data_IF_849546980265
#
_entry.id   IF_849546980265
#
_cell.length_a   1.000
_cell.length_b   1.000
_cell.length_c   1.000
_cell.angle_alpha   90.00
_cell.angle_beta   90.00
_cell.angle_gamma   90.00
#
_symmetry.space_group_name_H-M   'P 1'
#
loop_
_entity.id
_entity.type
_entity.pdbx_description
1 polymer ?
#
# COMPACT_ATOMS: atom_id res chain seq x y z
N UNK A 1 20.02 -3.08 15.88
CA UNK A 1 20.47 -1.80 16.33
C UNK A 1 19.37 -0.50 16.79
N UNK A 2 19.69 0.77 17.39
CA UNK A 2 18.82 1.55 18.25
C UNK A 2 17.90 1.75 16.95
N UNK A 3 17.80 1.97 15.97
CA UNK A 3 16.67 2.56 15.14
C UNK A 3 16.00 1.61 14.65
N UNK A 4 16.46 0.45 14.52
CA UNK A 4 15.62 -1.05 14.25
C UNK A 4 14.69 -1.08 15.79
N UNK A 5 15.05 -1.18 16.67
CA UNK A 5 14.47 -1.09 18.00
C UNK A 5 13.11 0.01 18.47
N UNK A 6 13.69 1.18 17.76
CA UNK A 6 12.38 1.84 17.80
C UNK A 6 11.52 1.89 16.64
N UNK A 7 11.64 1.19 15.35
CA UNK A 7 10.45 0.99 14.60
C UNK A 7 9.92 -0.44 14.79
N UNK A 8 10.33 -1.23 15.56
CA UNK A 8 10.08 -2.45 16.34
C UNK A 8 9.07 -2.32 17.05
N UNK A 9 9.19 -1.43 18.02
CA UNK A 9 8.55 -1.05 19.32
C UNK A 9 7.42 0.17 19.18
N UNK A 10 7.66 0.55 17.99
CA UNK A 10 6.39 1.43 17.31
C UNK A 10 5.40 1.04 16.26
N UNK A 11 5.98 -0.12 15.65
CA UNK A 11 5.25 -0.80 15.02
C UNK A 11 3.79 -1.69 16.36
N UNK A 12 4.80 -2.24 17.33
CA UNK A 12 4.13 -3.26 18.02
C UNK A 12 2.89 -1.69 18.68
N UNK A 13 3.24 -0.81 19.07
CA UNK A 13 2.27 0.03 19.88
C UNK A 13 1.14 0.85 19.30
N UNK A 14 1.57 0.65 18.03
CA UNK A 14 0.41 1.27 16.73
C UNK A 14 -0.39 0.32 16.32
N UNK A 15 0.06 -0.83 16.19
CA UNK A 15 -0.98 -2.20 16.35
C UNK A 15 -2.00 -2.42 17.42
N UNK A 16 -1.03 -2.35 18.64
CA UNK A 16 -1.97 -2.90 20.01
C UNK A 16 -2.77 -1.91 19.96
N UNK A 17 -2.38 -0.28 20.24
CA UNK A 17 -3.20 0.90 20.71
C UNK A 17 -3.47 1.89 19.81
N UNK A 18 -3.54 1.91 18.80
CA UNK A 18 -3.26 2.61 17.50
C UNK A 18 -2.17 4.07 17.54
N UNK A 19 -2.58 4.70 16.53
CA UNK A 19 -1.85 5.95 16.04
C UNK A 19 -2.09 6.95 17.34
N UNK A 20 -3.04 7.42 17.30
CA UNK A 20 -3.43 8.48 18.04
C UNK A 20 -3.19 8.22 19.35
N UNK A 21 -3.04 7.33 20.36
CA UNK A 21 -3.00 6.77 21.67
C UNK A 21 -1.69 7.10 22.11
N UNK A 22 -0.57 6.74 21.06
CA UNK A 22 1.27 6.03 21.31
C UNK A 22 1.56 8.07 21.20
N UNK A 23 2.39 7.49 21.80
CA UNK A 23 3.17 8.85 22.16
C UNK A 23 4.85 8.31 22.02
N UNK A 24 5.55 8.92 21.69
CA UNK A 24 7.06 9.26 21.19
C UNK A 24 8.23 8.58 22.44
N UNK A 25 7.29 9.18 23.68
CA UNK A 25 7.76 8.91 24.67
C UNK A 25 7.98 6.98 25.29
N UNK A 26 6.52 7.12 25.33
CA UNK A 26 5.93 5.69 25.06
C UNK A 26 7.10 4.78 24.37
N UNK A 27 7.39 4.99 22.85
CA UNK A 27 8.08 4.19 22.24
C UNK A 27 9.51 4.15 22.59
N UNK A 28 9.96 5.42 22.94
CA UNK A 28 11.16 5.66 23.64
C UNK A 28 11.60 4.35 24.75
N UNK A 29 10.39 3.91 25.45
CA UNK A 29 10.30 3.51 26.39
C UNK A 29 10.00 2.07 26.16
N UNK A 30 9.54 2.08 25.44
CA UNK A 30 9.58 0.38 25.07
C UNK A 30 10.56 -0.25 23.65
N UNK A 31 11.19 0.72 23.10
CA UNK A 31 12.27 0.79 22.57
C UNK A 31 13.62 0.39 23.43
N UNK A 32 14.01 0.61 24.83
CA UNK A 32 14.54 1.03 25.88
C UNK A 32 16.08 2.05 25.20
N UNK A 33 15.37 2.96 24.58
CA UNK A 33 15.95 3.97 23.87
C UNK A 33 15.53 5.46 24.99
N UNK A 34 16.57 6.07 24.95
CA UNK A 34 16.48 7.83 25.29
C UNK A 34 15.49 8.48 24.66
N UNK A 35 14.83 9.31 24.99
CA UNK A 35 13.73 10.50 24.20
C UNK A 35 14.88 11.18 23.13
N UNK A 36 16.33 11.43 23.37
CA UNK A 36 16.95 11.97 22.67
C UNK A 36 17.28 11.04 21.46
N UNK A 37 17.60 9.79 21.72
CA UNK A 37 17.83 8.76 21.02
C UNK A 37 16.68 8.73 19.79
N UNK A 38 15.53 8.32 20.25
CA UNK A 38 14.42 8.55 18.88
C UNK A 38 13.97 9.68 17.90
N UNK A 39 14.21 10.64 18.66
CA UNK A 39 14.39 12.75 18.10
C UNK A 39 15.54 12.18 17.10
N UNK A 40 16.54 11.44 17.33
CA UNK A 40 17.58 11.49 16.25
C UNK A 40 17.49 11.03 14.91
N UNK A 41 16.54 10.11 14.90
CA UNK A 41 15.92 8.73 14.19
C UNK A 41 14.35 9.39 13.74
N UNK A 42 13.62 10.26 14.02
CA UNK A 42 12.38 10.24 13.98
C UNK A 42 12.07 12.00 14.61
N UNK A 43 11.49 12.46 13.60
CA UNK A 43 11.87 14.13 14.35
C UNK A 43 10.18 14.25 14.84
N UNK A 44 9.40 13.48 14.56
CA UNK A 44 7.70 13.67 14.86
C UNK A 44 6.78 12.01 14.88
N UNK A 45 6.07 11.75 15.52
CA UNK A 45 5.59 10.86 15.06
C UNK A 45 4.57 10.48 13.60
N UNK A 46 4.47 11.47 13.41
CA UNK A 46 4.14 11.50 11.85
C UNK A 46 5.05 11.19 10.84
N UNK A 47 6.72 11.46 10.95
CA UNK A 47 7.74 10.99 10.85
C UNK A 47 7.69 9.52 10.25
N UNK A 48 7.55 8.46 11.55
CA UNK A 48 7.37 7.38 12.03
C UNK A 48 6.51 6.70 11.38
N UNK A 49 5.86 7.57 11.42
CA UNK A 49 4.15 7.09 10.08
C UNK A 49 4.45 6.92 8.72
N UNK A 50 4.93 7.96 8.19
CA UNK A 50 5.24 8.00 6.68
C UNK A 50 6.33 6.94 6.69
N UNK A 51 7.43 6.59 7.68
CA UNK A 51 8.38 5.59 7.41
C UNK A 51 7.64 4.00 7.08
N UNK A 52 6.45 3.98 7.68
CA UNK A 52 5.81 2.56 7.52
C UNK A 52 5.39 2.85 6.65
N UNK A 53 4.32 3.61 6.28
CA UNK A 53 3.67 3.54 4.88
C UNK A 53 4.61 3.66 3.46
N UNK A 54 5.66 4.31 3.36
CA UNK A 54 7.06 4.39 2.49
C UNK A 54 7.30 2.55 2.36
N UNK A 55 7.34 1.57 3.51
CA UNK A 55 7.81 0.55 4.17
C UNK A 55 6.79 -0.04 2.83
N UNK A 56 5.53 -0.14 3.53
CA UNK A 56 4.58 -0.70 3.17
C UNK A 56 4.25 -0.61 1.26
N UNK A 57 4.73 0.34 0.86
CA UNK A 57 5.01 0.31 -0.78
C UNK A 57 5.84 0.05 -0.90
N UNK A 58 7.03 -0.20 -0.39
CA UNK A 58 8.10 -0.83 -1.01
C UNK A 58 7.89 -2.35 -0.84
N UNK A 59 6.80 -2.43 0.09
CA UNK A 59 7.04 -4.17 0.09
C UNK A 59 5.97 -5.03 -1.09
N UNK A 60 5.44 -3.96 -1.21
CA UNK A 60 4.43 -4.37 -2.61
C UNK A 60 4.64 -4.21 -3.76
N UNK A 61 6.13 -3.26 -4.02
CA UNK A 61 6.92 -3.17 -5.52
C UNK A 61 7.76 -4.21 -5.33
N UNK A 62 8.23 -5.01 -4.83
CA UNK A 62 8.96 -5.99 -4.38
C UNK A 62 8.30 -7.48 -4.92
N UNK A 63 6.88 -7.35 -4.31
CA UNK A 63 6.04 -8.48 -4.66
C UNK A 63 5.54 -8.74 -6.35
N UNK A 64 5.43 -7.15 -6.94
CA UNK A 64 5.11 -6.78 -8.33
C UNK A 64 6.13 -7.32 -9.11
N UNK A 65 7.76 -7.01 -8.56
CA UNK A 65 8.63 -7.56 -9.34
C UNK A 65 8.85 -8.54 -9.35
N UNK A 66 8.98 -9.61 -7.95
CA UNK A 66 8.78 -11.05 -7.69
C UNK A 66 7.72 -11.82 -8.96
N UNK A 67 6.80 -10.84 -8.92
CA UNK A 67 5.38 -11.95 -10.15
C UNK A 67 6.18 -11.61 -11.47
N UNK A 68 6.58 -10.62 -12.04
CA UNK A 68 7.34 -10.27 -13.43
C UNK A 68 8.03 -11.19 -13.71
N UNK A 69 9.01 -11.89 -12.91
CA UNK A 69 10.22 -12.94 -12.63
C UNK A 69 9.18 -13.89 -13.56
N UNK A 70 8.33 -14.25 -13.29
CA UNK A 70 7.77 -15.54 -13.69
C UNK A 70 7.34 -15.98 -14.81
N UNK A 71 7.54 -14.82 -15.87
CA UNK A 71 6.97 -15.29 -17.42
C UNK A 71 6.20 -15.78 -17.67
N UNK A 72 4.83 -14.85 -17.07
CA UNK A 72 3.75 -15.21 -17.38
C UNK A 72 3.26 -13.72 -18.55
N UNK A 73 2.14 -13.72 -19.42
CA UNK A 73 1.48 -13.12 -20.03
C UNK A 73 1.37 -12.13 -19.16
N UNK A 74 0.77 -10.53 -19.86
CA UNK A 74 0.58 -9.28 -19.92
C UNK A 74 -0.68 -9.01 -18.44
N UNK A 75 -1.77 -10.27 -18.60
CA UNK A 75 -2.60 -10.11 -17.96
C UNK A 75 -2.92 -10.97 -16.65
N UNK A 76 -1.82 -12.28 -17.17
CA UNK A 76 -1.63 -13.06 -15.88
C UNK A 76 -0.69 -12.68 -14.86
N UNK A 77 0.44 -12.00 -15.51
CA UNK A 77 1.35 -11.37 -14.58
C UNK A 77 0.31 -9.90 -13.57
N UNK A 78 -0.83 -9.44 -14.20
CA UNK A 78 -1.80 -8.25 -13.44
C UNK A 78 -2.59 -9.28 -12.52
N UNK A 79 -3.31 -10.35 -12.83
CA UNK A 79 -4.04 -11.11 -11.48
C UNK A 79 -3.14 -11.45 -10.83
N UNK A 80 -1.84 -12.06 -10.79
CA UNK A 80 -1.37 -12.53 -10.13
C UNK A 80 -0.62 -11.99 -8.87
N UNK A 81 0.37 -10.54 -9.46
CA UNK A 81 0.66 -9.75 -8.57
C UNK A 81 -0.65 -8.74 -7.71
N UNK A 82 -1.98 -8.69 -8.16
CA UNK A 82 -2.79 -8.66 -7.45
C UNK A 82 -3.39 -9.57 -6.18
N UNK A 83 -3.65 -10.92 -6.73
CA UNK A 83 -3.77 -11.61 -5.52
C UNK A 83 -2.60 -11.87 -4.38
N UNK A 84 -1.09 -11.61 -5.43
CA UNK A 84 -0.54 -11.35 -3.76
C UNK A 84 -0.15 -10.40 -2.80
N UNK A 85 -0.64 -9.54 -3.69
CA UNK A 85 -0.82 -7.96 -2.64
C UNK A 85 -2.32 -7.68 -1.87
N UNK A 86 -3.06 -8.75 -2.08
CA UNK A 86 -4.14 -8.90 -1.45
C UNK A 86 -4.02 -9.80 -0.28
N UNK A 87 -3.44 -10.92 -1.15
CA UNK A 87 -2.92 -12.04 0.51
C UNK A 87 -1.68 -11.20 1.69
N UNK A 88 -0.90 -10.11 0.90
CA UNK A 88 0.21 -9.65 1.81
C UNK A 88 -0.76 -8.71 2.71
N UNK A 89 -1.66 -7.92 2.24
CA UNK A 89 -2.36 -7.25 3.08
C UNK A 89 -3.58 -7.85 3.99
N UNK A 90 -3.76 -9.26 3.71
CA UNK A 90 -4.67 -10.18 4.73
C UNK A 90 -3.87 -10.24 6.05
N UNK A 91 -2.54 -10.02 6.25
CA UNK A 91 -1.37 -10.27 7.01
C UNK A 91 -0.74 -8.93 8.06
N UNK A 92 -1.23 -7.69 7.22
CA UNK A 92 -0.63 -6.48 7.66
C UNK A 92 -1.75 -5.70 7.97
N UNK A 93 -1.79 -5.64 9.51
CA UNK A 93 -2.95 -4.53 10.45
C UNK A 93 -2.32 -3.10 10.17
N UNK A 94 -1.34 -2.95 10.03
CA UNK A 94 -0.72 -1.29 9.69
C UNK A 94 -1.83 -0.69 8.62
N UNK A 95 -2.23 -1.06 7.37
CA UNK A 95 -2.83 -0.01 6.62
C UNK A 95 -4.43 0.06 7.47
N UNK A 96 -4.82 -1.13 8.44
CA UNK A 96 -6.19 -1.30 8.64
C UNK A 96 -6.23 -0.02 9.82
N UNK A 97 -5.56 0.06 10.45
CA UNK A 97 -5.07 1.10 11.52
C UNK A 97 -5.13 2.43 11.15
N UNK A 98 -4.54 2.64 9.99
CA UNK A 98 -4.61 4.05 9.45
C UNK A 98 -5.75 4.17 8.90
N UNK A 99 -6.51 2.74 8.39
CA UNK A 99 -8.67 3.51 7.74
C UNK A 99 -9.20 3.78 8.62
N UNK A 100 -8.90 2.76 9.44
CA UNK A 100 -9.69 3.40 10.99
C UNK A 100 -9.60 4.59 11.92
N UNK A 101 -8.46 5.02 11.77
CA UNK A 101 -8.46 6.58 12.07
C UNK A 101 -8.46 7.18 11.47
N UNK A 102 -9.51 7.70 10.59
CA UNK A 102 -10.13 8.59 9.50
C UNK A 102 -9.36 10.27 9.95
N UNK A 103 -9.81 10.54 11.19
CA UNK A 103 -8.80 12.21 11.68
C UNK A 103 -7.28 12.06 11.26
N UNK A 104 -6.55 10.70 11.26
CA UNK A 104 -5.42 11.05 10.55
C UNK A 104 -4.91 11.78 9.27
N UNK A 105 -6.21 11.84 8.52
CA UNK A 105 -6.27 12.25 6.70
C UNK A 105 -6.59 13.57 7.33
N UNK A 106 -6.46 14.00 8.12
CA UNK A 106 -6.84 15.46 8.31
C UNK A 106 -5.59 16.33 8.79
N UNK A 107 -4.75 15.50 9.60
CA UNK A 107 -3.29 16.32 9.58
C UNK A 107 -2.51 16.41 8.39
N UNK A 108 -2.31 17.64 8.10
CA UNK A 108 -1.66 18.38 6.72
C UNK A 108 -0.48 17.42 6.43
N UNK A 109 0.48 17.25 7.25
CA UNK A 109 1.99 16.19 7.07
C UNK A 109 1.28 15.22 6.38
N UNK A 110 0.48 14.63 7.02
CA UNK A 110 -0.12 13.13 6.89
C UNK A 110 -0.79 13.09 5.30
N UNK A 111 -1.59 13.94 5.03
CA UNK A 111 -2.06 13.84 3.36
C UNK A 111 -1.20 14.56 2.55
N UNK A 112 0.22 15.45 3.12
CA UNK A 112 0.93 15.52 1.80
C UNK A 112 1.37 14.23 1.84
N UNK A 113 1.90 13.73 2.62
CA UNK A 113 2.73 12.53 2.93
C UNK A 113 2.17 11.65 1.65
N UNK A 114 1.20 11.32 1.70
CA UNK A 114 0.07 10.16 1.26
C UNK A 114 -0.14 10.59 -0.18
N UNK A 115 0.20 12.12 -0.62
CA UNK A 115 -0.39 12.44 -2.04
C UNK A 115 1.28 12.14 -2.60
N UNK A 116 2.14 12.16 -1.78
CA UNK A 116 3.37 11.85 -2.56
C UNK A 116 3.47 10.57 -2.50
N UNK A 117 3.11 9.87 -1.96
CA UNK A 117 3.09 8.12 -2.14
C UNK A 117 2.04 7.65 -3.46
N UNK A 118 0.84 8.38 -3.29
CA UNK A 118 -0.31 8.32 -4.67
C UNK A 118 0.16 8.81 -5.64
N UNK A 119 1.61 9.78 -5.77
CA UNK A 119 1.95 9.88 -7.18
C UNK A 119 3.10 8.85 -7.45
N UNK A 120 3.81 8.20 -6.07
CA UNK A 120 4.32 7.26 -6.54
C UNK A 120 4.02 5.95 -7.50
N UNK A 121 2.69 5.42 -6.45
CA UNK A 121 1.74 4.41 -7.42
C UNK A 121 1.50 4.42 -8.70
N UNK A 122 0.94 5.94 -8.61
CA UNK A 122 0.13 6.38 -10.36
C UNK A 122 1.21 6.08 -11.04
N UNK A 123 2.55 6.84 -11.02
CA UNK A 123 3.45 6.67 -11.74
C UNK A 123 4.06 5.12 -12.14
N UNK A 124 4.00 4.29 -11.10
CA UNK A 124 4.70 3.29 -11.26
C UNK A 124 3.15 2.28 -12.36
N UNK A 125 2.12 2.54 -11.85
CA UNK A 125 0.95 1.74 -12.71
C UNK A 125 1.29 2.06 -14.21
N UNK A 126 0.83 3.75 -14.42
CA UNK A 126 1.54 4.42 -16.01
C UNK A 126 2.41 3.84 -16.67
N UNK A 127 3.75 3.78 -15.80
CA UNK A 127 4.77 3.21 -16.39
C UNK A 127 4.40 1.51 -17.34
N UNK A 128 3.83 0.72 -16.07
CA UNK A 128 3.40 -0.80 -16.77
C UNK A 128 2.33 -0.61 -18.00
N UNK A 129 1.62 0.21 -17.36
CA UNK A 129 0.51 0.62 -18.93
C UNK A 129 1.03 1.25 -19.91
N UNK A 130 2.49 1.87 -20.00
CA UNK A 130 2.87 2.38 -21.11
C UNK A 130 3.54 1.15 -21.63
N UNK A 131 4.42 0.20 -20.65
CA UNK A 131 5.10 -0.44 -21.74
C UNK A 131 4.31 -1.45 -21.83
N UNK A 132 3.28 -2.23 -21.59
CA UNK A 132 2.49 -3.06 -22.19
C UNK A 132 1.35 -2.34 -23.69
N UNK A 133 1.58 -1.10 -23.92
CA UNK A 133 0.90 -0.71 -24.62
C UNK A 133 1.87 -0.52 -25.59
N UNK A 134 3.34 -0.09 -25.30
CA UNK A 134 4.80 -0.27 -26.09
C UNK A 134 4.57 -1.52 -27.34
N UNK A 135 4.62 -2.88 -26.26
CA UNK A 135 4.85 -4.10 -26.60
C UNK A 135 3.14 -4.49 -27.02
N UNK A 136 2.16 -3.80 -27.73
CA UNK A 136 1.41 -3.88 -28.10
C UNK A 136 0.12 -5.12 -27.53
N UNK A 137 0.28 -5.09 -26.11
CA UNK A 137 -0.60 -6.05 -25.46
C UNK A 137 -1.59 -5.36 -24.78
N UNK A 138 -2.11 -3.97 -24.99
CA UNK A 138 -3.39 -3.73 -25.21
C UNK A 138 -3.67 -2.14 -26.31
N UNK A 139 -4.31 -1.55 -26.11
CA UNK A 139 -5.09 -0.88 -27.09
C UNK A 139 -4.60 0.40 -27.15
N UNK A 140 -4.86 1.42 -27.95
CA UNK A 140 -4.69 2.74 -27.32
C UNK A 140 -5.75 3.25 -26.04
N UNK A 141 -5.20 3.62 -25.53
CA UNK A 141 -5.43 4.48 -24.14
C UNK A 141 -5.63 5.63 -23.57
N UNK A 142 -6.10 6.28 -22.98
CA UNK A 142 -5.62 7.66 -22.04
C UNK A 142 -5.16 7.03 -20.88
N UNK A 143 -3.95 7.03 -20.76
CA UNK A 143 -3.08 6.91 -19.78
C UNK A 143 -3.08 7.23 -18.88
N UNK A 144 -3.69 8.61 -18.38
CA UNK A 144 -3.89 9.17 -17.07
C UNK A 144 -5.34 8.82 -16.75
N UNK A 145 -6.27 8.67 -17.50
CA UNK A 145 -7.54 8.10 -16.72
C UNK A 145 -7.49 7.21 -16.49
N UNK A 146 -6.65 5.93 -17.38
CA UNK A 146 -6.68 4.96 -16.87
C UNK A 146 -5.81 4.74 -15.50
N UNK A 147 -4.92 5.04 -15.35
CA UNK A 147 -3.99 4.99 -14.54
C UNK A 147 -4.53 5.23 -13.30
N UNK A 148 -5.65 6.65 -12.95
CA UNK A 148 -6.29 6.82 -11.72
C UNK A 148 -7.56 6.21 -11.84
N UNK A 149 -8.16 5.35 -12.86
CA UNK A 149 -9.03 4.56 -12.51
C UNK A 149 -8.94 3.13 -11.85
N UNK A 150 -7.53 2.68 -12.31
CA UNK A 150 -7.18 1.24 -12.12
C UNK A 150 -6.38 1.67 -10.03
N UNK A 151 -5.48 2.71 -10.19
CA UNK A 151 -5.64 3.15 -8.83
C UNK A 151 -6.34 3.55 -8.09
N UNK A 152 -7.68 4.00 -8.58
CA UNK A 152 -8.72 4.37 -7.77
C UNK A 152 -9.30 2.75 -7.08
N UNK A 153 -9.72 2.07 -8.20
CA UNK A 153 -10.34 0.23 -7.77
C UNK A 153 -9.59 -0.37 -6.92
N UNK A 154 -7.90 -0.29 -6.58
CA UNK A 154 -7.03 -0.81 -6.04
C UNK A 154 -7.21 -0.30 -4.79
N UNK A 155 -7.29 0.80 -4.59
CA UNK A 155 -7.43 1.83 -3.33
C UNK A 155 -8.69 1.40 -2.57
N UNK A 156 -9.97 1.39 -3.35
CA UNK A 156 -11.17 1.10 -2.41
C UNK A 156 -11.30 -0.30 -2.03
N UNK A 157 -9.90 -1.25 -2.85
CA UNK A 157 -10.53 -2.62 -2.37
C UNK A 157 -9.05 -2.64 -0.84
N UNK A 158 -8.32 -1.77 -1.23
CA UNK A 158 -7.16 -2.09 -0.10
C UNK A 158 -7.76 -1.13 1.32
N UNK A 159 -8.43 0.06 1.24
CA UNK A 159 -8.82 0.96 2.40
C UNK A 159 -10.22 0.56 2.54
N UNK A 160 -11.09 0.51 1.82
CA UNK A 160 -12.68 0.53 1.92
C UNK A 160 -13.18 -0.75 2.21
N UNK A 161 -12.87 -1.60 1.72
CA UNK A 161 -13.31 -3.05 1.41
C UNK A 161 -13.22 -3.72 3.04
N UNK A 162 -12.31 -3.75 3.54
CA UNK A 162 -12.01 -4.48 4.75
C UNK A 162 -12.71 -3.85 5.87
N UNK A 163 -13.10 -2.24 5.96
CA UNK A 163 -13.84 -1.82 7.21
C UNK A 163 -15.22 -1.70 7.12
N UNK A 164 -15.91 -2.38 5.67
CA UNK A 164 -17.54 -2.70 6.01
C UNK A 164 -17.49 -3.82 6.09
N UNK A 165 -17.23 -5.05 5.97
CA UNK A 165 -17.63 -6.08 5.65
C UNK A 165 -17.03 -7.21 6.64
N UNK A 166 -16.72 -7.40 8.05
CA UNK A 166 -16.27 -8.21 8.80
C UNK A 166 -16.79 -9.16 8.20
N UNK A 167 -17.95 -9.60 7.82
CA UNK A 167 -19.09 -10.96 7.89
C UNK A 167 -18.86 -11.86 6.31
N UNK A 168 -18.38 -10.96 5.76
CA UNK A 168 -17.22 -11.77 4.33
C UNK A 168 -16.32 -11.78 4.36
N UNK A 169 -15.87 -13.30 4.65
CA UNK A 169 -14.42 -13.50 4.08
C UNK A 169 -14.05 -13.32 2.54
N UNK A 170 -13.33 -12.33 2.53
CA UNK A 170 -12.71 -12.17 1.05
C UNK A 170 -12.23 -13.53 0.43
N UNK A 171 -12.67 -14.06 -0.51
CA UNK A 171 -12.05 -14.57 -1.83
C UNK A 171 -10.89 -14.03 -2.46
N UNK A 172 -10.00 -14.02 -1.67
CA UNK A 172 -8.74 -12.63 -2.56
C UNK A 172 -8.63 -13.32 -3.78
N UNK A 173 -8.24 -14.67 -4.37
CA UNK A 173 -8.19 -15.57 -5.80
C UNK A 173 -9.24 -14.86 -6.32
N UNK A 174 -10.57 -14.65 -6.19
CA UNK A 174 -11.83 -14.38 -6.86
C UNK A 174 -11.83 -13.36 -7.06
N UNK A 175 -11.59 -12.32 -6.06
CA UNK A 175 -11.86 -10.73 -6.14
C UNK A 175 -10.49 -10.80 -7.79
N UNK A 176 -8.78 -10.80 -7.69
CA UNK A 176 -7.93 -10.89 -8.57
C UNK A 176 -8.18 -10.88 -9.98
N UNK A 177 -9.35 -12.29 -9.67
CA UNK A 177 -9.23 -12.80 -11.35
C UNK A 177 -10.67 -11.40 -11.84
N UNK A 178 -11.85 -10.96 -10.85
CA UNK A 178 -12.47 -10.33 -11.21
C UNK A 178 -11.91 -8.88 -12.24
N UNK A 179 -11.06 -8.42 -10.98
CA UNK A 179 -10.07 -7.14 -11.37
C UNK A 179 -9.93 -7.46 -12.88
N UNK A 180 -8.84 -8.59 -12.97
CA UNK A 180 -8.39 -8.60 -13.96
C UNK A 180 -9.28 -8.80 -15.49
N UNK A 181 -10.20 -9.78 -14.94
CA UNK A 181 -11.07 -9.75 -15.99
C UNK A 181 -11.78 -8.54 -16.70
N UNK A 182 -11.99 -7.77 -16.01
CA UNK A 182 -12.89 -6.36 -16.13
C UNK A 182 -10.91 -5.60 -16.75
N UNK A 183 -9.63 -5.50 -16.18
CA UNK A 183 -9.23 -4.93 -16.79
C UNK A 183 -8.52 -5.32 -18.61
N UNK A 184 -8.76 -6.45 -18.80
CA UNK A 184 -8.59 -7.62 -19.84
C UNK A 184 -9.17 -7.20 -21.22
N UNK A 185 -11.04 -7.26 -20.45
CA UNK A 185 -11.91 -7.00 -21.09
C UNK A 185 -12.28 -5.76 -21.79
N UNK A 186 -11.73 -4.38 -20.82
CA UNK A 186 -11.27 -2.99 -21.13
C UNK A 186 -9.90 -2.97 -21.57
N UNK A 187 -8.72 -3.33 -21.70
CA UNK A 187 -7.65 -2.92 -21.76
C UNK A 187 -7.20 -4.14 -23.69
N UNK A 188 -7.55 -4.80 -23.45
CA UNK A 188 -7.20 -6.38 -25.03
C UNK A 188 -7.28 -5.82 -26.03
N UNK A 189 -6.41 -5.66 -27.31
CA UNK A 189 -6.87 -5.30 -28.60
C UNK A 189 -7.95 -6.27 -29.05
N UNK A 190 -8.77 -5.92 -29.69
CA UNK A 190 -10.13 -6.89 -30.05
C UNK A 190 -9.32 -7.39 -31.33
#
# INVERSE_FOLDING_TARGET
MKKEQVIEAARRLFHQFGFKKVSMDEIAKEAGVTKKTIYMYFGSKEELLKYFIQEEIRNMEDIVEKVETQQLDFFETVNQAIYEILQYRKHQDFLNIIAREGELLKNPVIVESLSLIDSKIQNYIKGKLKKAKDKGYIEYIDLDTTTFLIYKMYMALILEWNVKDKEKELDEQMLAKIISDILKKGLRKQ
#
